data_IF_465206740296
#
_entry.id   IF_465206740296
#
_cell.length_a   1.000
_cell.length_b   1.000
_cell.length_c   1.000
_cell.angle_alpha   90.00
_cell.angle_beta   90.00
_cell.angle_gamma   90.00
#
_symmetry.space_group_name_H-M   'P 1'
#
loop_
_entity.id
_entity.type
_entity.pdbx_description
1 polymer ?
#
# COMPACT_ATOMS: atom_id res chain seq x y z
N UNK A 1 7.63 7.18 6.66
CA UNK A 1 7.40 7.14 5.67
C UNK A 1 6.34 8.21 5.44
N UNK A 2 4.58 7.94 5.50
CA UNK A 2 3.80 8.52 5.63
C UNK A 2 4.11 9.93 6.26
N UNK A 3 4.35 10.01 7.54
CA UNK A 3 4.79 11.51 8.06
C UNK A 3 5.70 11.92 7.89
N UNK A 4 7.04 11.37 7.48
CA UNK A 4 7.82 12.08 6.35
C UNK A 4 7.45 12.89 5.72
N UNK A 5 6.32 11.89 4.52
CA UNK A 5 6.27 12.78 3.62
C UNK A 5 5.06 13.69 3.32
N UNK A 6 4.56 13.99 4.53
CA UNK A 6 2.84 14.84 5.09
C UNK A 6 1.53 13.74 4.55
N UNK A 7 1.77 12.46 3.86
CA UNK A 7 0.89 12.18 3.59
C UNK A 7 -0.12 11.20 4.35
N UNK A 8 -1.35 10.62 4.11
CA UNK A 8 -1.65 9.51 4.96
C UNK A 8 -1.53 8.04 4.76
N UNK A 9 -1.15 7.23 5.86
CA UNK A 9 -0.77 6.14 5.88
C UNK A 9 -1.59 5.11 4.82
N UNK A 10 -3.10 5.58 4.48
CA UNK A 10 -3.51 4.72 3.87
C UNK A 10 -2.96 5.20 1.72
N UNK A 11 -2.90 5.95 1.54
CA UNK A 11 -1.69 6.73 0.09
C UNK A 11 -0.96 5.85 0.07
N UNK A 12 0.14 5.47 1.03
CA UNK A 12 1.40 5.10 1.36
C UNK A 12 1.33 3.75 1.09
N UNK A 13 -0.04 2.88 1.30
CA UNK A 13 -0.02 1.85 1.27
C UNK A 13 -0.51 0.95 0.04
N UNK A 14 -1.51 1.98 -0.14
CA UNK A 14 -2.05 1.68 -1.71
C UNK A 14 -0.87 2.14 -2.71
N UNK A 15 -0.12 2.69 -2.88
CA UNK A 15 1.14 3.37 -3.51
C UNK A 15 2.13 1.96 -3.38
N UNK A 16 2.31 1.34 -2.08
CA UNK A 16 3.12 0.35 -2.10
C UNK A 16 2.45 -1.01 -2.82
N UNK A 17 0.85 -1.59 -2.92
CA UNK A 17 0.91 -2.23 -3.43
C UNK A 17 0.88 -2.20 -4.85
N UNK A 18 0.69 -0.75 -4.81
CA UNK A 18 0.87 -0.27 -6.52
C UNK A 18 1.77 -0.77 -7.24
N UNK A 19 3.42 -0.42 -6.41
CA UNK A 19 4.80 -0.68 -6.88
C UNK A 19 5.35 -2.31 -7.09
N UNK A 20 4.16 -3.31 -6.52
CA UNK A 20 4.30 -4.64 -6.75
C UNK A 20 4.31 -4.87 -8.17
N UNK A 21 5.31 -5.85 -8.79
CA UNK A 21 5.73 -6.04 -10.05
C UNK A 21 4.60 -7.42 -10.31
N UNK A 22 3.97 -7.75 -9.77
CA UNK A 22 2.86 -9.03 -9.78
C UNK A 22 1.58 -8.16 -9.63
N UNK A 23 1.50 -6.55 -9.97
CA UNK A 23 0.03 -6.10 -9.50
C UNK A 23 0.27 -5.34 -10.83
N UNK A 24 -1.43 -5.54 -11.45
CA UNK A 24 -1.29 -4.83 -12.40
C UNK A 24 -1.96 -3.71 -12.01
N UNK A 25 -3.26 -3.85 -11.32
CA UNK A 25 -4.29 -2.92 -10.48
C UNK A 25 -4.76 -3.33 -9.49
N UNK A 26 -5.04 -2.61 -8.36
CA UNK A 26 -5.77 -3.03 -7.34
C UNK A 26 -6.78 -3.13 -7.10
N UNK A 27 -8.28 -3.98 -6.40
CA UNK A 27 -9.50 -3.67 -6.64
C UNK A 27 -9.54 -3.14 -5.24
N UNK A 28 -10.75 -1.70 -4.92
CA UNK A 28 -10.57 -0.92 -3.59
C UNK A 28 -12.20 -1.50 -3.69
N UNK A 29 -12.30 -1.82 -2.43
CA UNK A 29 -13.95 -1.26 -2.19
C UNK A 29 -13.96 0.39 -1.15
N UNK A 30 -14.78 0.97 -1.57
CA UNK A 30 -15.33 2.13 -0.72
C UNK A 30 -16.41 2.40 -0.22
N UNK A 31 -16.85 2.32 0.88
CA UNK A 31 -18.10 2.73 1.52
C UNK A 31 -18.12 4.15 1.76
N UNK A 32 -17.48 5.18 1.34
CA UNK A 32 -17.27 6.53 1.96
C UNK A 32 -16.24 7.10 1.04
N UNK A 33 -16.75 8.56 0.27
CA UNK A 33 -15.94 9.05 -0.51
C UNK A 33 -14.52 9.58 -0.45
N UNK A 34 -14.42 9.48 0.44
CA UNK A 34 -12.85 10.26 0.98
C UNK A 34 -11.85 8.79 0.96
N UNK A 35 -12.62 7.40 1.12
CA UNK A 35 -11.64 6.38 0.61
C UNK A 35 -11.27 6.14 -0.91
N UNK A 36 -12.21 6.70 -1.52
CA UNK A 36 -11.91 6.98 -3.00
C UNK A 36 -10.61 7.82 -3.36
N UNK A 37 -11.25 8.96 -2.83
CA UNK A 37 -9.94 10.42 -2.62
C UNK A 37 -8.59 10.00 -2.46
N UNK A 38 -8.45 9.23 -1.26
CA UNK A 38 -7.20 8.70 -1.10
C UNK A 38 -6.36 7.93 -2.02
N UNK A 39 -7.46 6.68 -2.46
CA UNK A 39 -6.92 5.98 -3.58
C UNK A 39 -6.62 6.11 -4.97
N UNK A 40 -7.09 7.56 -5.41
CA UNK A 40 -6.48 8.03 -6.28
C UNK A 40 -5.42 9.09 -5.86
N UNK A 41 -5.27 9.45 -5.03
CA UNK A 41 -3.97 10.36 -4.41
C UNK A 41 -3.00 9.58 -3.83
N UNK A 42 -3.13 8.01 -3.97
CA UNK A 42 -1.97 7.05 -4.17
C UNK A 42 -1.48 6.98 -5.33
N UNK A 43 -2.13 7.35 -6.40
CA UNK A 43 -1.49 6.79 -8.00
C UNK A 43 -0.27 7.53 -7.94
N UNK A 44 -0.26 9.06 -7.71
CA UNK A 44 0.54 10.00 -7.86
C UNK A 44 1.79 9.72 -6.92
N UNK A 45 1.88 8.69 -5.99
CA UNK A 45 2.86 8.67 -4.85
C UNK A 45 4.05 7.64 -5.99
N UNK A 46 4.97 7.75 -6.31
CA UNK A 46 6.17 6.86 -6.40
C UNK A 46 6.60 6.54 -5.10
N UNK A 47 7.49 5.37 -4.67
CA UNK A 47 7.95 4.97 -3.60
C UNK A 47 9.24 4.94 -4.11
N UNK A 48 10.85 5.35 -3.25
CA UNK A 48 12.04 4.84 -4.39
C UNK A 48 12.04 3.32 -3.40
N UNK A 49 13.43 2.66 -3.67
CA UNK A 49 13.51 0.98 -3.42
C UNK A 49 13.49 1.30 -2.15
N UNK A 50 14.70 2.24 -1.38
CA UNK A 50 14.81 2.03 -0.29
C UNK A 50 13.51 2.25 0.92
N UNK A 51 12.47 3.04 0.20
CA UNK A 51 11.61 2.58 0.75
C UNK A 51 10.73 2.03 0.65
N UNK A 52 10.54 1.27 -0.05
CA UNK A 52 9.96 -0.20 -0.48
C UNK A 52 10.67 -0.74 0.52
N UNK A 53 11.81 -1.27 0.67
CA UNK A 53 13.03 -1.84 1.34
C UNK A 53 12.37 -1.97 3.47
N UNK A 54 12.37 -0.36 3.15
CA UNK A 54 11.70 -0.34 4.74
C UNK A 54 10.72 -0.55 5.22
N UNK A 55 9.51 -0.40 3.87
CA UNK A 55 8.00 -0.98 4.39
C UNK A 55 7.73 -2.55 5.03
N UNK A 56 8.98 -2.70 3.72
CA UNK A 56 8.86 -4.52 3.68
C UNK A 56 9.18 -5.06 4.93
N UNK A 57 10.47 -4.57 5.16
CA UNK A 57 11.53 -4.54 6.61
C UNK A 57 10.90 -5.85 7.76
N UNK A 58 9.62 -5.22 8.06
CA UNK A 58 8.86 -6.12 9.34
C UNK A 58 8.31 -6.63 8.77
N UNK A 59 7.68 -7.13 7.62
CA UNK A 59 7.12 -8.34 7.50
C UNK A 59 7.52 -10.01 8.16
N UNK A 60 6.70 -10.28 8.29
CA UNK A 60 6.75 -12.05 8.80
C UNK A 60 6.13 -12.74 8.17
N UNK A 61 6.06 -13.82 7.04
CA UNK A 61 5.62 -14.90 7.06
C UNK A 61 4.82 -15.12 7.68
N UNK A 62 3.10 -15.46 7.32
CA UNK A 62 2.62 -16.14 8.50
C UNK A 62 2.31 -17.46 7.88
N UNK A 63 2.46 -18.12 9.17
CA UNK A 63 1.57 -20.07 8.98
C UNK A 63 0.60 -20.11 8.32
N UNK A 64 0.26 -20.64 7.49
CA UNK A 64 -0.63 -21.32 6.94
C UNK A 64 -1.80 -21.91 8.08
N UNK A 65 -3.19 -21.60 8.02
CA UNK A 65 -3.86 -21.72 9.19
C UNK A 65 -5.22 -22.73 8.46
N UNK A 66 -5.77 -23.83 8.75
CA UNK A 66 -7.26 -23.64 8.59
C UNK A 66 -7.25 -24.52 7.11
N UNK A 67 -6.61 -25.47 7.11
CA UNK A 67 -6.76 -25.91 5.75
C UNK A 67 -6.86 -28.06 6.58
N UNK A 68 -7.63 -28.95 6.60
CA UNK A 68 -7.86 -30.53 6.23
C UNK A 68 -8.25 -30.92 5.12
#
# INVERSE_FOLDING_TARGET
>A
IAGERGVKPAQIALAWVLAQSAVTAPIIGATKMQHLVDAIAATDITLSPAEIERLEAPYLPRAVMGHS
#
